data_IF_759442306633
#
_entry.id   IF_759442306633
#
_cell.length_a   1.000
_cell.length_b   1.000
_cell.length_c   1.000
_cell.angle_alpha   90.00
_cell.angle_beta   90.00
_cell.angle_gamma   90.00
#
_symmetry.space_group_name_H-M   'P 1'
#
loop_
_entity.id
_entity.type
_entity.pdbx_description
1 polymer ?
#
# COMPACT_ATOMS: atom_id res chain seq x y z
N UNK A 1 -46.66 48.18 -15.90
CA UNK A 1 -46.88 47.59 -14.60
C UNK A 1 -46.85 45.91 -15.47
N UNK A 2 -45.76 44.41 -15.16
CA UNK A 2 -45.23 44.37 -14.53
C UNK A 2 -44.71 42.77 -15.40
N UNK A 3 -43.21 42.52 -15.50
CA UNK A 3 -41.95 42.57 -14.53
C UNK A 3 -41.38 41.87 -15.78
N UNK A 4 -40.05 41.99 -15.93
CA UNK A 4 -39.39 41.25 -17.15
C UNK A 4 -38.94 40.31 -16.53
N UNK A 5 -38.47 39.34 -17.54
CA UNK A 5 -36.82 38.20 -16.95
C UNK A 5 -36.25 38.61 -15.84
N UNK A 6 -36.43 37.21 -14.82
CA UNK A 6 -35.13 36.82 -14.04
C UNK A 6 -34.94 35.34 -14.88
N UNK A 7 -33.80 35.79 -15.61
CA UNK A 7 -32.64 34.50 -15.57
C UNK A 7 -32.55 33.90 -14.42
N UNK A 8 -32.75 32.66 -14.50
CA UNK A 8 -32.47 31.39 -12.89
C UNK A 8 -30.79 30.87 -14.06
N UNK A 9 -29.74 31.61 -13.86
CA UNK A 9 -28.64 31.12 -13.91
C UNK A 9 -28.43 30.02 -13.21
N UNK A 10 -27.72 29.32 -13.63
CA UNK A 10 -26.57 28.06 -13.39
C UNK A 10 -26.55 27.24 -11.82
N UNK A 11 -25.60 26.41 -11.99
CA UNK A 11 -24.87 25.67 -10.93
C UNK A 11 -25.89 24.53 -10.06
N UNK A 12 -26.64 23.85 -10.68
CA UNK A 12 -26.83 22.47 -10.18
C UNK A 12 -25.73 21.41 -10.92
N UNK A 13 -24.32 21.76 -10.38
CA UNK A 13 -23.21 20.50 -10.40
C UNK A 13 -24.06 19.22 -11.37
N UNK A 14 -24.43 19.34 -12.65
CA UNK A 14 -24.02 17.92 -13.30
C UNK A 14 -22.60 17.07 -12.84
N UNK A 15 -22.86 16.05 -11.91
CA UNK A 15 -21.68 15.46 -11.35
C UNK A 15 -21.85 14.77 -13.39
N UNK A 16 -21.35 15.27 -14.41
CA UNK A 16 -21.30 14.69 -15.34
C UNK A 16 -20.08 13.39 -15.15
N UNK A 17 -20.88 12.46 -15.12
CA UNK A 17 -20.49 10.89 -14.95
C UNK A 17 -19.89 10.55 -16.41
N UNK A 18 -18.36 11.06 -16.65
CA UNK A 18 -17.72 10.76 -17.48
C UNK A 18 -17.36 9.47 -17.16
N UNK A 19 -17.57 8.53 -17.80
CA UNK A 19 -17.02 7.12 -18.16
C UNK A 19 -15.30 7.04 -18.27
N UNK A 20 -15.34 7.76 -17.31
CA UNK A 20 -13.47 7.72 -17.15
C UNK A 20 -12.81 6.71 -15.83
N UNK A 21 -13.58 6.25 -14.81
CA UNK A 21 -13.13 5.70 -13.47
C UNK A 21 -12.70 4.38 -13.71
N UNK A 22 -13.01 3.75 -14.60
CA UNK A 22 -13.01 2.23 -15.25
C UNK A 22 -11.33 1.44 -15.04
N UNK A 23 -10.70 2.88 -16.24
CA UNK A 23 -9.70 2.46 -16.77
C UNK A 23 -8.24 3.65 -15.57
N UNK A 24 -8.86 4.52 -14.88
CA UNK A 24 -8.16 4.72 -13.87
C UNK A 24 -8.12 3.99 -12.57
N UNK A 25 -9.38 3.44 -12.33
CA UNK A 25 -9.16 2.70 -11.11
C UNK A 25 -8.14 0.93 -11.54
N UNK A 26 -8.11 0.76 -12.54
CA UNK A 26 -7.08 -0.34 -12.49
C UNK A 26 -5.98 0.11 -12.72
N UNK A 27 -5.45 1.38 -13.29
CA UNK A 27 -4.12 1.94 -13.28
C UNK A 27 -3.57 2.30 -11.67
N UNK A 28 -4.75 2.88 -11.22
CA UNK A 28 -4.67 3.06 -9.53
C UNK A 28 -4.08 2.08 -8.32
N UNK A 29 -5.06 0.88 -9.03
CA UNK A 29 -4.51 -0.12 -8.57
C UNK A 29 -3.50 -1.25 -8.80
N UNK A 30 -3.08 -1.08 -10.14
CA UNK A 30 -1.71 -1.46 -10.52
C UNK A 30 -0.62 -0.69 -9.87
N UNK A 31 -0.79 0.51 -9.84
CA UNK A 31 0.05 1.95 -9.32
C UNK A 31 0.48 0.90 -7.46
N UNK A 32 -0.86 0.84 -6.98
CA UNK A 32 -0.57 0.45 -5.19
C UNK A 32 -0.23 -0.71 -5.06
N UNK A 33 -0.59 -1.93 -6.26
CA UNK A 33 0.50 -2.97 -6.57
C UNK A 33 2.21 -3.18 -6.51
N UNK A 34 2.29 -2.16 -7.08
CA UNK A 34 3.81 -1.71 -7.72
C UNK A 34 4.74 -1.10 -6.34
N UNK A 35 3.59 -0.04 -5.41
CA UNK A 35 3.82 0.48 -4.17
C UNK A 35 4.09 -0.94 -2.88
N UNK A 36 3.27 -1.61 -3.22
CA UNK A 36 2.85 -2.82 -2.40
C UNK A 36 4.69 -3.65 -2.28
N UNK A 37 4.75 -3.94 -3.79
CA UNK A 37 6.10 -5.03 -3.92
C UNK A 37 7.07 -4.40 -3.77
N UNK A 38 7.48 -2.85 -4.22
CA UNK A 38 8.55 -1.86 -3.40
C UNK A 38 9.04 -1.89 -2.17
N UNK A 39 7.69 -1.78 -1.17
CA UNK A 39 7.62 -1.86 -0.05
C UNK A 39 7.96 -3.29 0.44
N UNK A 40 7.81 -4.24 0.10
CA UNK A 40 8.00 -5.27 0.57
C UNK A 40 9.81 -5.49 0.44
N UNK A 41 10.32 -5.22 -0.87
CA UNK A 41 11.71 -4.78 -0.93
C UNK A 41 12.65 -4.53 -0.49
N UNK A 42 12.20 -2.47 -0.01
CA UNK A 42 12.88 -2.04 0.58
C UNK A 42 12.58 -2.71 2.06
N UNK A 43 11.78 -2.75 2.92
CA UNK A 43 11.45 -3.42 4.12
C UNK A 43 12.47 -4.39 4.38
N UNK A 44 12.80 -5.50 3.64
CA UNK A 44 13.59 -6.60 3.32
C UNK A 44 15.31 -6.05 3.47
N UNK A 45 15.24 -5.28 2.30
CA UNK A 45 16.47 -4.71 2.59
C UNK A 45 16.79 -3.75 3.58
N UNK A 46 16.16 -2.81 4.06
CA UNK A 46 16.32 -2.35 5.33
C UNK A 46 16.64 -2.72 6.56
N UNK A 47 15.68 -3.99 6.57
CA UNK A 47 15.87 -5.28 7.98
C UNK A 47 17.32 -5.96 7.80
N UNK A 48 17.36 -6.19 6.68
CA UNK A 48 18.78 -6.66 6.17
C UNK A 48 19.98 -6.29 7.09
N UNK A 49 19.97 -4.83 6.48
CA UNK A 49 21.32 -3.78 6.37
C UNK A 49 21.13 -3.55 7.89
N UNK A 50 20.04 -3.19 8.30
CA UNK A 50 19.64 -2.81 9.96
C UNK A 50 20.83 -3.95 10.67
N UNK A 51 20.03 -5.28 10.45
CA UNK A 51 20.77 -6.50 11.05
C UNK A 51 22.32 -6.70 10.99
N UNK A 52 22.58 -6.39 9.37
CA UNK A 52 23.98 -6.20 9.48
C UNK A 52 25.22 -5.32 9.93
N UNK A 53 24.56 -4.26 10.47
CA UNK A 53 25.09 -2.84 11.65
C UNK A 53 24.77 -3.20 12.76
N UNK A 54 24.46 -4.46 13.56
CA UNK A 54 24.20 -4.89 14.89
C UNK A 54 22.87 -4.22 15.42
N UNK A 55 22.09 -3.92 14.46
CA UNK A 55 20.45 -3.63 14.90
C UNK A 55 19.77 -4.55 15.40
N UNK A 56 18.73 -4.55 16.25
CA UNK A 56 17.95 -6.11 16.53
C UNK A 56 16.49 -5.16 15.81
N UNK A 57 15.95 -6.23 15.35
CA UNK A 57 14.61 -6.46 15.15
C UNK A 57 13.41 -6.04 16.08
N UNK A 58 12.82 -4.97 15.56
CA UNK A 58 11.92 -4.56 17.16
C UNK A 58 10.27 -5.94 16.95
N UNK A 59 10.32 -6.03 15.85
CA UNK A 59 9.11 -6.96 15.99
C UNK A 59 9.96 -8.37 16.67
N UNK A 60 8.93 -9.07 18.13
CA UNK A 60 9.81 -10.06 19.07
C UNK A 60 8.90 -11.40 18.32
N UNK A 61 8.30 -11.32 17.36
CA UNK A 61 7.92 -12.38 16.62
C UNK A 61 8.75 -13.05 15.69
N UNK A 62 9.38 -11.78 14.63
CA UNK A 62 9.99 -11.92 13.64
C UNK A 62 11.18 -11.77 13.78
N UNK A 63 11.58 -11.75 15.08
CA UNK A 63 13.14 -11.96 15.63
C UNK A 63 13.09 -13.31 15.93
N UNK A 64 12.21 -13.54 16.75
CA UNK A 64 12.01 -15.33 17.05
C UNK A 64 11.96 -16.49 15.89
N UNK A 65 11.24 -16.04 14.72
CA UNK A 65 11.01 -16.67 13.47
C UNK A 65 12.53 -16.33 12.51
N UNK A 66 13.29 -15.19 12.80
CA UNK A 66 14.92 -14.92 12.27
C UNK A 66 16.14 -16.09 12.70
N UNK A 67 15.64 -15.84 14.41
CA UNK A 67 16.81 -16.69 15.45
C UNK A 67 16.33 -18.38 14.62
N UNK A 68 15.00 -19.08 15.04
CA UNK A 68 14.85 -20.03 14.35
C UNK A 68 15.78 -20.57 13.03
N UNK A 69 14.74 -19.88 12.14
CA UNK A 69 14.97 -20.60 10.63
C UNK A 69 15.37 -19.40 9.86
N UNK A 70 16.22 -18.84 9.99
CA UNK A 70 16.79 -17.66 9.55
C UNK A 70 16.71 -16.54 8.99
N UNK A 71 17.12 -15.62 8.34
CA UNK A 71 16.77 -14.43 7.51
C UNK A 71 15.50 -14.69 6.17
N UNK A 72 15.71 -16.44 5.68
CA UNK A 72 14.48 -16.25 4.88
C UNK A 72 13.57 -16.66 5.22
N UNK A 73 13.00 -16.72 7.08
CA UNK A 73 11.49 -16.53 7.38
C UNK A 73 10.86 -15.07 7.46
N UNK A 74 11.75 -14.17 7.44
CA UNK A 74 11.03 -12.86 6.86
C UNK A 74 10.73 -13.10 5.28
N UNK A 75 11.83 -13.06 4.53
CA UNK A 75 10.73 -13.34 3.40
C UNK A 75 9.52 -13.82 2.92
N UNK A 76 9.48 -15.21 3.58
CA UNK A 76 8.59 -15.79 3.68
C UNK A 76 6.94 -15.38 4.21
N UNK A 77 7.44 -14.66 5.24
CA UNK A 77 6.34 -13.96 5.86
C UNK A 77 5.54 -13.09 4.60
N UNK A 78 6.44 -12.33 4.14
CA UNK A 78 6.02 -11.22 3.20
C UNK A 78 5.48 -12.20 2.09
N UNK A 79 5.78 -13.04 1.63
CA UNK A 79 5.39 -14.03 0.36
C UNK A 79 3.79 -14.44 0.90
N UNK A 80 3.99 -14.56 1.60
CA UNK A 80 2.48 -15.14 2.60
C UNK A 80 1.38 -13.98 2.36
N UNK A 81 2.10 -13.04 2.82
CA UNK A 81 1.20 -11.29 3.12
C UNK A 81 0.38 -11.27 1.85
N UNK A 82 1.27 -11.40 0.74
CA UNK A 82 1.11 -10.63 -0.59
C UNK A 82 0.23 -11.61 -1.20
N UNK A 83 0.71 -13.34 -1.02
CA UNK A 83 0.25 -13.89 -1.25
C UNK A 83 -1.32 -14.17 -1.26
N UNK A 84 -1.97 -14.42 -0.23
CA UNK A 84 -2.84 -14.02 0.91
C UNK A 84 -3.60 -12.85 0.16
N UNK A 85 -3.07 -11.98 -0.06
CA UNK A 85 -3.78 -10.77 -0.47
C UNK A 85 -3.98 -10.57 -2.10
N UNK A 86 -3.40 -11.32 -2.62
CA UNK A 86 -3.52 -11.73 -4.38
C UNK A 86 -4.58 -12.72 -4.36
N UNK A 87 -4.87 -13.90 -3.60
CA UNK A 87 -5.98 -14.34 -3.24
C UNK A 87 -7.03 -13.96 -3.13
N UNK A 88 -7.35 -13.36 -2.25
CA UNK A 88 -8.04 -12.49 -1.81
C UNK A 88 -9.10 -11.63 -3.37
N UNK A 89 -7.87 -10.89 -3.16
CA UNK A 89 -7.89 -9.92 -4.63
C UNK A 89 -8.54 -10.88 -5.96
N UNK A 90 -8.18 -12.37 -6.38
CA UNK A 90 -8.86 -12.91 -6.95
C UNK A 90 -9.99 -13.01 -6.32
N UNK A 91 -10.74 -13.57 -5.20
CA UNK A 91 -12.31 -14.29 -5.11
C UNK A 91 -13.01 -12.59 -4.88
N UNK A 92 -12.22 -11.61 -4.53
CA UNK A 92 -13.16 -10.63 -4.70
C UNK A 92 -12.69 -9.43 -5.44
N UNK A 93 -12.59 -9.62 -6.87
CA UNK A 93 -12.34 -8.43 -7.86
C UNK A 93 -12.18 -6.99 -7.46
N UNK A 94 -14.04 -6.64 -7.31
CA UNK A 94 -14.10 -5.23 -6.76
C UNK A 94 -13.52 -4.44 -5.94
N UNK A 95 -13.10 -5.56 -4.47
CA UNK A 95 -12.42 -4.51 -3.76
C UNK A 95 -11.09 -4.69 -3.93
N UNK A 96 -10.36 -4.81 -5.11
CA UNK A 96 -8.45 -5.22 -4.48
C UNK A 96 -8.06 -3.78 -4.69
N UNK A 97 -8.76 -2.46 -5.23
CA UNK A 97 -8.15 -1.14 -5.53
C UNK A 97 -8.08 -1.02 -3.58
N UNK A 98 -9.09 -1.42 -2.61
CA UNK A 98 -8.71 -1.34 -1.12
C UNK A 98 -8.20 -2.25 -1.14
N UNK A 99 -7.93 -3.49 -0.88
CA UNK A 99 -6.71 -4.46 -1.00
C UNK A 99 -5.46 -4.14 -0.52
N UNK A 100 -5.10 -3.80 -2.15
CA UNK A 100 -3.51 -2.92 -2.33
C UNK A 100 -3.44 -1.71 -1.52
N UNK A 101 -4.40 -0.96 -0.98
CA UNK A 101 -4.74 0.11 -0.43
C UNK A 101 -3.73 -0.16 1.31
N UNK A 102 -4.77 -1.56 1.92
CA UNK A 102 -4.62 -1.80 2.68
C UNK A 102 -3.41 -2.56 3.36
N UNK A 103 -2.88 -2.98 2.22
CA UNK A 103 -1.04 -3.10 2.38
C UNK A 103 -0.26 -1.89 2.03
N UNK A 104 -0.64 -1.17 0.97
CA UNK A 104 0.43 -0.24 0.29
C UNK A 104 0.85 0.85 2.04
N UNK A 105 -0.34 1.22 2.63
CA UNK A 105 -0.23 1.90 3.65
C UNK A 105 0.88 1.35 4.49
N UNK A 106 0.56 0.74 5.46
CA UNK A 106 1.55 0.17 6.69
C UNK A 106 2.82 -0.21 6.25
N UNK A 107 2.78 -1.08 5.19
CA UNK A 107 4.23 -1.26 4.68
C UNK A 107 5.02 0.10 4.43
N UNK A 108 4.27 1.20 3.83
CA UNK A 108 5.24 2.58 3.23
C UNK A 108 5.72 2.89 4.75
N UNK A 109 4.81 2.97 5.50
CA UNK A 109 5.45 3.60 6.61
C UNK A 109 6.27 2.44 7.44
N UNK A 110 6.47 1.45 7.64
CA UNK A 110 7.40 0.65 8.02
C UNK A 110 8.54 0.63 7.23
N UNK A 111 8.74 0.96 6.00
CA UNK A 111 9.92 1.32 5.45
C UNK A 111 10.62 2.68 5.84
N UNK A 112 9.73 3.42 6.21
CA UNK A 112 10.00 4.96 6.28
C UNK A 112 10.88 4.45 7.85
N UNK A 113 10.16 4.14 8.48
CA UNK A 113 10.55 3.85 9.86
C UNK A 113 11.76 3.18 9.59
N UNK A 114 12.11 1.99 9.50
CA UNK A 114 13.33 1.54 8.91
C UNK A 114 14.28 2.48 8.56
N UNK A 115 13.98 3.09 7.34
CA UNK A 115 15.22 4.21 6.81
C UNK A 115 15.27 5.32 7.37
N UNK A 116 14.17 5.83 8.74
CA UNK A 116 14.81 7.07 9.56
C UNK A 116 15.96 6.18 10.75
N UNK A 117 15.56 5.14 10.97
CA UNK A 117 16.50 4.37 11.78
C UNK A 117 17.64 4.21 11.58
N UNK A 118 17.97 3.37 10.16
CA UNK A 118 19.03 3.28 9.47
C UNK A 118 20.00 4.51 9.65
N UNK A 119 19.33 5.76 9.11
CA UNK A 119 20.03 6.89 8.58
C UNK A 119 20.45 7.54 9.72
N UNK A 120 19.85 7.23 11.55
CA UNK A 120 19.76 7.98 12.83
C UNK A 120 21.29 7.05 13.17
N UNK A 121 21.71 6.15 12.73
CA UNK A 121 23.23 5.17 13.24
C UNK A 121 24.71 5.48 12.73
#
# INVERSE_FOLDING_TARGET
MRGSLLTSTDRSWAFEGRSVGGADGRAVERALWAVVLASVALDVATTWLGLSMGLVEANPAMRWAIEGVGFGALVAAKALAVGGAMCLRAARPRHGTAIALGLALPWTVTVLVNAVVLASV
#
